data_IF_584824456737
#
_entry.id   IF_584824456737
#
_cell.length_a   1.000
_cell.length_b   1.000
_cell.length_c   1.000
_cell.angle_alpha   90.00
_cell.angle_beta   90.00
_cell.angle_gamma   90.00
#
_symmetry.space_group_name_H-M   'P 1'
#
loop_
_entity.id
_entity.type
_entity.pdbx_description
1 polymer ?
#
# COMPACT_ATOMS: atom_id res chain seq x y z
N UNK A 1 13.29 -11.00 -24.49
CA UNK A 1 12.69 -10.38 -23.09
C UNK A 1 11.52 -10.29 -22.57
N UNK A 2 11.36 -11.12 -21.22
CA UNK A 2 10.25 -10.88 -20.65
C UNK A 2 10.20 -10.19 -19.67
N UNK A 3 10.88 -9.19 -18.92
CA UNK A 3 11.12 -8.55 -18.10
C UNK A 3 11.75 -6.91 -17.99
N UNK A 4 11.75 -6.35 -17.73
CA UNK A 4 12.32 -5.08 -16.98
C UNK A 4 12.79 -4.81 -15.91
N UNK A 5 12.60 -5.42 -15.06
CA UNK A 5 13.03 -5.69 -13.70
C UNK A 5 14.25 -4.85 -13.17
N UNK A 6 15.57 -5.36 -13.86
CA UNK A 6 17.02 -4.75 -14.17
C UNK A 6 16.97 -3.71 -14.72
N UNK A 7 16.34 -3.30 -15.35
CA UNK A 7 16.68 -2.09 -16.70
C UNK A 7 16.30 -0.70 -15.74
N UNK A 8 17.18 0.27 -15.46
CA UNK A 8 17.50 1.23 -14.70
C UNK A 8 16.91 2.42 -15.60
N UNK A 9 16.26 2.06 -17.12
CA UNK A 9 15.98 3.36 -18.12
C UNK A 9 17.10 4.07 -18.34
N UNK A 10 18.24 4.29 -18.30
CA UNK A 10 19.63 4.68 -18.07
C UNK A 10 19.97 5.10 -19.75
N UNK A 11 19.25 4.59 -20.76
CA UNK A 11 19.55 4.75 -22.11
C UNK A 11 20.85 3.93 -22.65
N UNK A 12 21.87 3.88 -21.84
CA UNK A 12 23.33 3.14 -22.47
C UNK A 12 23.52 1.91 -23.73
N UNK A 13 22.21 1.46 -23.37
CA UNK A 13 22.00 -0.04 -24.34
C UNK A 13 21.49 0.76 -26.03
N UNK A 14 20.54 1.60 -26.01
CA UNK A 14 20.07 2.08 -27.19
C UNK A 14 21.02 3.31 -27.77
N UNK A 15 21.78 4.14 -26.76
CA UNK A 15 23.37 4.18 -27.65
C UNK A 15 24.18 3.72 -28.08
N UNK A 16 25.01 2.20 -27.18
CA UNK A 16 25.44 1.06 -27.71
C UNK A 16 25.12 0.45 -29.01
N UNK A 17 23.52 0.72 -29.70
CA UNK A 17 23.46 -0.30 -30.33
C UNK A 17 23.27 0.18 -31.99
N UNK A 18 24.76 -0.17 -32.48
CA UNK A 18 24.43 0.07 -33.89
C UNK A 18 23.58 -0.03 -35.08
N UNK A 19 22.89 -1.20 -34.53
CA UNK A 19 21.76 -1.61 -35.30
C UNK A 19 20.29 -1.38 -35.44
N UNK A 20 20.01 -0.26 -34.31
CA UNK A 20 18.43 0.35 -33.74
C UNK A 20 17.92 -0.88 -33.59
N UNK A 21 18.22 -2.34 -33.01
CA UNK A 21 17.75 -3.20 -32.73
C UNK A 21 17.12 -3.04 -31.09
N UNK A 22 17.52 -2.22 -30.05
CA UNK A 22 16.52 -1.54 -29.20
C UNK A 22 15.72 -0.85 -29.23
N UNK A 23 14.48 -0.99 -28.63
CA UNK A 23 13.27 0.06 -28.85
C UNK A 23 12.77 -0.06 -27.30
N UNK A 24 12.49 1.23 -26.94
CA UNK A 24 11.67 1.34 -25.71
C UNK A 24 10.36 1.18 -26.50
N UNK A 25 9.23 0.33 -25.57
CA UNK A 25 7.84 0.04 -25.77
C UNK A 25 7.14 0.70 -24.34
N UNK A 26 6.23 1.44 -24.85
CA UNK A 26 5.22 1.30 -23.32
C UNK A 26 4.48 0.13 -23.63
N UNK A 27 4.93 -0.71 -22.18
CA UNK A 27 4.22 -2.12 -21.34
C UNK A 27 2.64 -1.57 -20.87
N UNK A 28 1.94 -2.51 -21.07
CA UNK A 28 0.60 -2.63 -20.09
C UNK A 28 1.41 -2.97 -18.53
N UNK A 29 0.81 -1.97 -17.23
CA UNK A 29 1.38 -2.19 -16.22
C UNK A 29 1.07 -3.66 -15.44
N UNK A 30 -0.21 -3.50 -16.22
CA UNK A 30 -0.72 -4.92 -15.34
C UNK A 30 -0.23 -6.22 -15.93
N UNK A 31 0.22 -6.57 -17.26
CA UNK A 31 0.64 -7.36 -17.92
C UNK A 31 1.85 -8.31 -16.71
N UNK A 32 2.81 -7.54 -15.73
CA UNK A 32 3.55 -8.35 -15.01
C UNK A 32 3.18 -8.39 -14.30
N UNK A 33 2.34 -7.89 -13.15
CA UNK A 33 1.78 -8.49 -11.90
C UNK A 33 0.69 -9.79 -12.26
N UNK A 34 1.02 -10.14 -13.80
CA UNK A 34 -0.27 -11.51 -13.94
C UNK A 34 0.87 -12.53 -14.34
N UNK A 35 2.13 -11.74 -15.03
CA UNK A 35 2.82 -13.03 -15.49
C UNK A 35 4.40 -13.50 -14.98
N UNK A 36 4.56 -13.20 -13.57
CA UNK A 36 5.62 -13.43 -12.97
C UNK A 36 5.29 -14.51 -12.88
N UNK A 37 6.61 -14.92 -13.24
CA UNK A 37 6.64 -16.37 -13.59
C UNK A 37 8.03 -17.05 -12.46
N UNK A 38 8.41 -16.06 -11.56
CA UNK A 38 9.46 -16.28 -10.53
C UNK A 38 9.19 -15.67 -9.54
N UNK A 39 8.43 -16.05 -8.51
CA UNK A 39 8.04 -15.13 -7.01
C UNK A 39 9.19 -15.23 -6.28
N UNK A 40 10.39 -13.48 -6.62
CA UNK A 40 10.76 -13.67 -4.75
C UNK A 40 9.88 -13.26 -3.58
N UNK A 41 10.84 -14.40 -2.29
CA UNK A 41 9.96 -13.87 -1.62
C UNK A 41 10.08 -12.76 -0.77
N UNK A 42 10.97 -11.83 -1.21
CA UNK A 42 11.68 -10.94 -0.51
C UNK A 42 9.82 -9.52 -1.58
N UNK A 43 10.46 -10.27 -2.64
CA UNK A 43 9.04 -9.02 -3.33
C UNK A 43 7.57 -9.40 -2.52
N UNK A 44 7.77 -10.28 -2.45
CA UNK A 44 6.19 -10.46 -1.94
C UNK A 44 6.24 -9.98 -0.50
N UNK A 45 6.96 -9.81 0.41
CA UNK A 45 6.85 -9.69 1.47
C UNK A 45 6.68 -8.23 1.82
N UNK A 46 7.35 -7.68 0.75
CA UNK A 46 7.37 -6.32 0.37
C UNK A 46 6.42 -5.65 0.03
N UNK A 47 5.23 -6.10 -0.30
CA UNK A 47 4.03 -5.81 -1.02
C UNK A 47 3.16 -6.08 0.39
N UNK A 48 3.37 -6.86 1.01
CA UNK A 48 2.61 -7.00 2.25
C UNK A 48 3.72 -6.09 3.94
N UNK A 49 4.27 -5.62 3.75
CA UNK A 49 5.20 -4.68 4.87
C UNK A 49 4.74 -3.46 4.16
N UNK A 50 4.34 -2.76 2.92
CA UNK A 50 3.59 -1.54 2.34
C UNK A 50 2.53 -1.33 2.76
N UNK A 51 1.78 -2.60 3.00
CA UNK A 51 0.43 -2.97 3.68
C UNK A 51 0.25 -1.88 5.35
N UNK A 52 1.67 -2.56 5.80
CA UNK A 52 1.50 -2.01 7.19
C UNK A 52 2.36 -0.81 7.59
N UNK A 53 2.87 0.01 6.51
CA UNK A 53 3.72 0.77 6.42
C UNK A 53 2.45 2.10 6.20
N UNK A 54 1.25 1.95 4.92
CA UNK A 54 0.41 2.78 4.95
C UNK A 54 -0.51 2.56 5.72
N UNK A 55 -0.95 1.65 6.43
CA UNK A 55 -1.93 1.85 7.84
C UNK A 55 -1.66 2.59 8.94
N UNK A 56 0.01 2.70 9.28
CA UNK A 56 0.87 3.53 10.09
C UNK A 56 0.73 5.12 9.62
N UNK A 57 1.16 5.49 8.59
CA UNK A 57 1.18 6.52 7.99
C UNK A 57 -0.57 7.36 8.26
N UNK A 58 -1.70 6.36 7.88
CA UNK A 58 -2.69 6.60 7.80
C UNK A 58 -3.09 6.90 9.30
N UNK A 59 -2.69 6.30 10.31
CA UNK A 59 -2.95 6.03 11.77
C UNK A 59 -2.57 7.34 12.65
N UNK A 60 -0.84 7.74 12.01
CA UNK A 60 -0.30 9.09 12.46
C UNK A 60 -0.79 10.39 12.20
N UNK A 61 -1.73 10.56 11.43
CA UNK A 61 -2.62 11.42 11.19
C UNK A 61 -3.92 11.76 11.97
N UNK A 62 -4.75 10.36 12.99
CA UNK A 62 -5.53 10.71 13.53
C UNK A 62 -5.52 11.37 14.67
N UNK A 63 -6.56 11.64 15.40
CA UNK A 63 -7.20 12.09 16.95
C UNK A 63 -6.61 11.24 18.06
N UNK A 64 -6.71 9.99 17.51
CA UNK A 64 -6.24 8.97 18.55
C UNK A 64 -4.30 8.44 18.65
N UNK A 65 -4.02 8.91 17.60
CA UNK A 65 -2.35 8.56 17.85
C UNK A 65 -1.88 10.45 18.58
N UNK A 66 -2.86 11.27 18.43
CA UNK A 66 -2.21 12.93 19.51
C UNK A 66 -2.39 12.13 20.81
N UNK A 67 -3.70 11.65 21.15
CA UNK A 67 -3.67 11.11 22.20
C UNK A 67 -2.91 10.07 23.18
N UNK A 68 -2.04 9.45 22.32
CA UNK A 68 -1.41 8.65 22.44
C UNK A 68 0.20 8.82 22.87
N UNK A 69 0.23 10.44 22.38
CA UNK A 69 1.58 10.47 21.95
C UNK A 69 1.71 11.54 23.18
N UNK A 70 0.45 12.29 23.57
CA UNK A 70 0.43 12.80 24.90
C UNK A 70 0.70 12.34 25.97
N UNK A 71 -0.16 11.10 26.01
CA UNK A 71 -0.11 9.88 27.03
C UNK A 71 1.48 9.23 27.15
N UNK A 72 2.54 9.35 26.35
CA UNK A 72 3.35 8.65 26.16
C UNK A 72 5.03 9.36 26.22
N UNK A 73 4.53 10.85 26.29
CA UNK A 73 5.30 11.67 26.45
C UNK A 73 6.12 12.34 27.58
N UNK A 74 5.53 11.52 28.90
CA UNK A 74 6.27 11.85 30.58
C UNK A 74 6.94 10.31 30.78
N UNK A 75 7.16 9.58 29.82
CA UNK A 75 7.96 8.22 29.76
C UNK A 75 9.48 8.73 29.26
N UNK A 76 10.44 7.79 29.90
CA UNK A 76 12.31 8.51 29.96
C UNK A 76 12.23 7.59 28.44
N UNK A 77 11.88 6.51 27.73
CA UNK A 77 12.62 6.08 26.93
C UNK A 77 11.32 6.69 25.24
N UNK A 78 10.26 6.72 25.53
CA UNK A 78 9.34 7.03 24.18
C UNK A 78 9.34 8.09 24.50
N UNK A 79 9.37 9.34 25.20
CA UNK A 79 9.40 10.70 24.87
C UNK A 79 10.21 11.12 23.58
N UNK A 80 10.99 10.21 23.21
CA UNK A 80 12.03 10.39 22.05
C UNK A 80 10.89 10.18 20.82
N UNK A 81 10.67 11.08 20.34
CA UNK A 81 10.06 11.11 19.05
C UNK A 81 10.02 9.72 17.71
N UNK A 82 11.41 9.85 17.82
CA UNK A 82 12.24 9.28 17.25
C UNK A 82 12.40 7.52 17.36
N UNK A 83 12.10 7.33 18.30
CA UNK A 83 12.24 5.73 18.98
C UNK A 83 10.20 5.56 19.50
N UNK A 84 9.82 6.21 19.47
CA UNK A 84 8.48 6.09 19.62
C UNK A 84 7.83 5.64 17.91
N UNK A 85 7.86 6.79 17.16
CA UNK A 85 7.70 6.70 15.89
C UNK A 85 8.05 5.22 15.04
N UNK A 86 9.56 5.20 15.44
CA UNK A 86 10.34 4.08 14.39
C UNK A 86 9.65 3.04 14.98
N UNK A 87 9.58 2.86 16.57
CA UNK A 87 9.09 1.38 16.87
C UNK A 87 7.39 0.94 16.94
N UNK A 88 6.56 2.10 16.45
CA UNK A 88 5.30 1.52 15.87
C UNK A 88 5.52 1.40 14.81
N UNK A 89 5.94 2.07 13.65
CA UNK A 89 6.06 1.52 12.32
C UNK A 89 6.66 0.19 12.24
N UNK A 90 7.52 -0.23 12.84
CA UNK A 90 7.80 -2.03 13.13
C UNK A 90 7.07 -2.60 13.60
N UNK A 91 6.29 -2.03 14.58
CA UNK A 91 5.16 -2.83 14.81
C UNK A 91 3.97 -3.38 13.78
N UNK A 92 3.55 -2.31 13.35
CA UNK A 92 2.53 -2.01 12.33
C UNK A 92 2.64 -2.90 11.11
N UNK A 93 4.45 -3.23 10.56
CA UNK A 93 5.13 -3.84 9.57
C UNK A 93 4.79 -5.69 10.11
N UNK A 94 5.74 -5.41 11.27
CA UNK A 94 5.45 -6.71 11.84
C UNK A 94 4.40 -7.32 11.91
N UNK A 95 3.46 -6.76 12.65
CA UNK A 95 1.69 -7.11 12.48
C UNK A 95 1.15 -7.36 11.66
N UNK A 96 1.26 -6.42 10.04
CA UNK A 96 1.19 -6.64 8.93
C UNK A 96 1.84 -8.28 8.34
N UNK A 97 2.88 -8.37 8.30
CA UNK A 97 3.80 -9.81 7.88
C UNK A 97 3.53 -10.99 8.61
N UNK A 98 3.32 -10.49 9.84
CA UNK A 98 3.12 -11.63 10.95
C UNK A 98 1.53 -12.36 10.73
N UNK A 99 0.60 -11.58 10.34
CA UNK A 99 -0.62 -11.87 9.99
C UNK A 99 -0.77 -12.25 8.93
N UNK A 100 0.38 -12.14 7.73
CA UNK A 100 0.41 -12.84 6.48
C UNK A 100 0.80 -14.15 6.45
N UNK A 101 2.02 -14.25 7.25
CA UNK A 101 2.78 -15.54 7.27
C UNK A 101 1.78 -16.42 8.19
N UNK A 102 0.86 -15.97 9.21
CA UNK A 102 -0.27 -17.05 10.12
C UNK A 102 -0.84 -17.36 8.52
N UNK A 103 -1.39 -16.50 8.18
CA UNK A 103 -2.30 -17.17 7.29
C UNK A 103 -2.09 -18.15 6.00
N UNK A 104 -0.64 -17.62 5.73
CA UNK A 104 0.08 -18.49 5.01
C UNK A 104 0.64 -19.78 5.65
N UNK A 105 0.54 -20.09 6.69
CA UNK A 105 1.10 -20.96 7.50
C UNK A 105 -0.56 -22.08 7.67
N UNK A 106 -1.49 -21.30 8.08
CA UNK A 106 -2.78 -21.94 8.12
C UNK A 106 -3.27 -22.73 6.47
N UNK A 107 -3.07 -21.81 5.91
CA UNK A 107 -3.21 -22.43 4.19
C UNK A 107 -2.38 -23.60 3.88
N UNK A 108 -1.23 -23.52 4.33
CA UNK A 108 -0.32 -24.54 3.66
C UNK A 108 -0.59 -25.67 4.75
N UNK A 109 -0.96 -25.85 5.96
CA UNK A 109 -1.46 -27.10 6.60
C UNK A 109 -3.62 -27.06 5.71
N UNK A 110 -3.62 -26.24 5.88
CA UNK A 110 -5.21 -26.76 4.79
C UNK A 110 -5.33 -27.37 3.39
N UNK A 111 -3.82 -27.26 2.99
CA UNK A 111 -4.22 -28.01 1.36
C UNK A 111 -2.81 -28.69 1.35
N UNK A 112 -1.94 -28.81 2.01
CA UNK A 112 -0.78 -29.63 1.97
C UNK A 112 0.37 -28.74 0.88
N UNK A 113 0.17 -27.54 1.08
CA UNK A 113 0.95 -27.15 -0.16
C UNK A 113 2.09 -26.85 0.34
N UNK A 114 3.08 -26.20 -0.34
CA UNK A 114 4.93 -25.74 -0.01
C UNK A 114 4.52 -24.41 1.27
N UNK A 115 4.74 -24.53 2.58
CA UNK A 115 4.85 -22.93 2.85
C UNK A 115 5.57 -21.84 2.24
N UNK A 116 6.57 -21.85 1.66
CA UNK A 116 7.76 -21.55 1.24
C UNK A 116 7.22 -20.27 -0.18
N UNK A 117 6.22 -21.50 -1.07
CA UNK A 117 5.74 -21.31 -2.50
C UNK A 117 4.06 -20.78 -2.16
N UNK A 118 3.92 -20.41 -1.22
CA UNK A 118 2.92 -20.21 -0.79
C UNK A 118 2.96 -18.75 -0.65
N UNK A 119 4.18 -18.04 0.40
CA UNK A 119 4.48 -16.65 0.97
C UNK A 119 4.63 -15.78 -0.06
N UNK A 120 5.59 -16.33 -1.48
CA UNK A 120 6.12 -15.89 -2.27
C UNK A 120 4.86 -15.41 -3.28
N UNK A 121 3.95 -16.66 -3.37
CA UNK A 121 3.20 -15.95 -4.19
C UNK A 121 1.89 -15.44 -3.68
N UNK A 122 1.10 -15.38 -2.74
CA UNK A 122 0.14 -14.97 -2.37
C UNK A 122 0.60 -13.20 -1.88
N UNK A 123 1.83 -12.71 -1.23
CA UNK A 123 2.19 -11.46 -0.92
C UNK A 123 1.28 -10.78 -1.90
N UNK A 124 2.17 -10.66 -3.44
CA UNK A 124 1.63 -9.76 -4.59
C UNK A 124 0.23 -9.62 -4.51
N UNK A 125 -0.68 -10.18 -4.40
CA UNK A 125 -2.20 -10.11 -4.14
C UNK A 125 -2.54 -9.05 -3.30
N UNK A 126 -1.90 -8.95 -2.29
CA UNK A 126 -1.94 -7.83 -1.35
C UNK A 126 -1.57 -6.36 -2.16
N UNK A 127 -0.76 -5.96 -2.89
CA UNK A 127 -0.01 -5.04 -3.93
C UNK A 127 -1.31 -4.04 -4.02
N UNK A 128 -2.47 -4.57 -4.53
CA UNK A 128 -3.41 -3.44 -5.05
C UNK A 128 -4.04 -3.00 -4.07
N UNK A 129 -4.16 -3.37 -2.68
CA UNK A 129 -4.77 -3.24 -1.48
C UNK A 129 -4.04 -2.08 -1.04
N UNK A 130 -2.69 -2.35 -0.88
CA UNK A 130 -1.91 -1.11 -0.37
C UNK A 130 -1.69 0.33 -1.30
N UNK A 131 -1.49 -0.01 -2.00
CA UNK A 131 -1.85 1.21 -3.64
C UNK A 131 -3.11 1.76 -3.32
N UNK A 132 -4.36 0.98 -3.59
CA UNK A 132 -5.22 2.05 -3.65
C UNK A 132 -5.63 2.57 -2.17
N UNK A 133 -5.34 1.90 -1.01
CA UNK A 133 -5.55 2.90 -0.05
C UNK A 133 -4.66 3.61 0.49
N UNK A 134 -3.53 3.77 -0.74
CA UNK A 134 -2.58 4.71 0.09
C UNK A 134 -2.78 6.38 -0.85
N UNK A 135 -2.88 5.78 -2.01
CA UNK A 135 -3.75 6.97 -2.77
C UNK A 135 -5.15 7.21 -2.32
N UNK A 136 -6.43 6.50 -1.95
CA UNK A 136 -7.26 6.95 -1.29
C UNK A 136 -7.17 8.12 0.12
N UNK A 137 -6.07 7.58 1.02
CA UNK A 137 -5.36 8.45 2.38
C UNK A 137 -5.20 9.77 1.34
N UNK A 138 -4.09 9.73 0.70
CA UNK A 138 -3.15 10.90 0.38
C UNK A 138 -3.84 12.08 -0.66
N UNK A 139 -5.14 11.55 -1.75
CA UNK A 139 -6.01 11.96 -2.53
C UNK A 139 -6.35 13.34 -1.99
N UNK A 140 -6.33 13.03 -0.12
CA UNK A 140 -7.72 14.72 0.20
C UNK A 140 -6.22 15.69 0.67
N UNK A 141 -5.00 14.95 1.11
CA UNK A 141 -3.91 15.94 1.38
C UNK A 141 -3.45 16.71 -0.18
N UNK A 142 -3.54 15.65 -1.27
CA UNK A 142 -2.97 16.28 -2.30
C UNK A 142 -4.32 17.45 -3.21
N UNK A 143 -5.69 17.18 -3.38
CA UNK A 143 -6.68 17.92 -3.82
C UNK A 143 -6.80 18.95 -2.59
N UNK A 144 -6.23 19.28 -1.56
CA UNK A 144 -6.40 20.25 -0.40
C UNK A 144 -5.17 21.31 -0.64
N UNK A 145 -4.41 20.66 -0.63
CA UNK A 145 -2.67 21.31 -0.75
C UNK A 145 -2.16 22.22 -1.46
N UNK A 146 -2.88 21.26 -2.76
CA UNK A 146 -2.21 22.10 -4.07
C UNK A 146 -2.32 23.26 -4.03
N UNK A 147 -2.94 24.30 -3.07
CA UNK A 147 -3.39 25.69 -3.03
C UNK A 147 -2.70 26.42 -2.15
N UNK A 148 -1.32 25.17 -1.53
CA UNK A 148 -0.25 25.80 -0.97
C UNK A 148 0.86 25.71 -2.17
N UNK A 149 1.21 25.45 -3.37
CA UNK A 149 1.77 25.24 -3.86
C UNK A 149 2.47 26.91 -4.70
N UNK A 150 1.33 27.71 -5.24
CA UNK A 150 1.93 29.03 -5.46
C UNK A 150 2.53 29.50 -4.30
N UNK A 151 1.97 29.35 -3.38
CA UNK A 151 2.39 30.21 -2.49
C UNK A 151 3.89 29.62 -1.88
N UNK A 152 4.28 28.74 -1.64
CA UNK A 152 5.37 27.80 -1.43
C UNK A 152 6.14 28.23 -2.46
N UNK A 153 6.01 28.55 -3.90
CA UNK A 153 6.71 28.69 -4.78
C UNK A 153 7.17 30.36 -5.02
N UNK A 154 6.14 31.26 -4.60
CA UNK A 154 6.07 32.37 -4.33
C UNK A 154 7.55 33.04 -3.26
N UNK A 155 6.99 32.49 -2.22
CA UNK A 155 8.11 32.13 -1.19
C UNK A 155 9.65 31.94 -1.47
N UNK A 156 9.33 30.82 -2.24
CA UNK A 156 10.91 30.55 -2.65
C UNK A 156 11.67 31.80 -3.43
N UNK A 157 10.90 32.30 -4.19
CA UNK A 157 11.21 34.17 -4.88
C UNK A 157 11.20 35.61 -4.14
N UNK A 158 11.31 35.22 -2.83
CA UNK A 158 10.35 36.27 -1.79
C UNK A 158 9.29 37.10 -1.55
N UNK A 159 8.84 36.62 -2.16
CA UNK A 159 7.11 36.74 -2.84
C UNK A 159 6.11 36.20 -1.61
N UNK A 160 5.17 36.79 -1.40
CA UNK A 160 4.34 36.43 -0.49
C UNK A 160 2.59 36.63 -1.18
N UNK A 161 2.28 35.04 -1.37
CA UNK A 161 0.68 35.43 -1.84
C UNK A 161 -0.06 34.88 -0.88
N UNK A 162 -1.09 35.76 -0.87
CA UNK A 162 -2.18 35.37 0.49
C UNK A 162 -2.92 34.10 -0.17
N UNK A 163 -3.19 32.54 0.18
CA UNK A 163 -3.55 32.07 -0.06
C UNK A 163 -5.05 32.13 0.40
N UNK A 164 -6.00 31.95 -0.56
CA UNK A 164 -7.54 32.16 -0.30
C UNK A 164 -7.83 30.94 0.89
N UNK A 165 -8.35 31.19 2.17
CA UNK A 165 -8.97 30.42 3.10
C UNK A 165 -10.37 30.10 2.80
N UNK A 166 -10.31 29.06 1.98
CA UNK A 166 -11.96 28.28 1.43
C UNK A 166 -12.05 26.95 1.32
N UNK A 167 -13.07 26.76 1.42
CA UNK A 167 -13.59 24.57 2.20
C UNK A 167 -12.64 24.37 1.41
N UNK A 168 -12.32 23.06 1.53
CA UNK A 168 -11.76 21.95 0.77
C UNK A 168 -12.58 21.43 -0.67
N UNK A 169 -12.03 21.76 -1.77
CA UNK A 169 -12.39 21.79 -3.03
C UNK A 169 -13.70 20.69 -3.17
N UNK A 170 -13.72 19.61 -2.62
CA UNK A 170 -14.48 18.36 -2.36
C UNK A 170 -15.31 19.00 -0.72
N UNK A 171 -16.16 18.67 -1.09
CA UNK A 171 -17.04 18.32 0.20
C UNK A 171 -17.07 17.39 0.81
N UNK A 172 -16.89 17.21 2.58
CA UNK A 172 -16.52 16.07 3.12
C UNK A 172 -17.12 14.25 2.53
N UNK A 173 -18.49 14.93 1.87
CA UNK A 173 -18.47 13.48 1.22
C UNK A 173 -18.19 12.99 0.37
N UNK A 174 -17.86 14.04 -1.00
CA UNK A 174 -17.31 13.87 -2.22
C UNK A 174 -15.72 12.83 -1.78
N UNK A 175 -15.34 13.21 -0.60
CA UNK A 175 -14.22 12.88 -0.23
C UNK A 175 -14.23 11.62 0.28
N UNK A 176 -15.25 11.21 1.34
CA UNK A 176 -15.04 9.87 1.66
C UNK A 176 -15.55 8.98 0.69
N UNK A 177 -16.56 9.26 -0.08
CA UNK A 177 -17.05 8.19 -2.01
C UNK A 177 -15.48 7.87 -2.09
N UNK A 178 -14.71 9.22 -2.71
CA UNK A 178 -13.50 9.11 -3.39
C UNK A 178 -12.62 7.81 -2.63
N UNK A 179 -12.17 8.00 -1.22
CA UNK A 179 -11.80 7.66 -0.22
C UNK A 179 -11.88 5.77 0.34
N UNK A 180 -13.64 5.70 -0.14
CA UNK A 180 -13.81 4.18 0.98
C UNK A 180 -14.24 3.83 -0.81
N UNK A 181 -14.56 4.22 -1.80
CA UNK A 181 -14.30 3.84 -3.19
C UNK A 181 -13.14 3.06 -4.12
N UNK A 182 -12.18 3.88 -3.58
CA UNK A 182 -10.47 3.21 -4.13
C UNK A 182 -10.21 2.53 -3.15
N UNK A 183 -10.30 2.09 -1.67
CA UNK A 183 -10.48 0.90 -0.28
C UNK A 183 -10.97 -0.23 -1.18
N UNK A 184 -12.58 -0.15 -1.66
CA UNK A 184 -13.28 -1.06 -2.57
C UNK A 184 -12.54 -1.33 -3.66
N UNK A 185 -12.27 -0.62 -4.69
CA UNK A 185 -11.38 -1.02 -6.00
C UNK A 185 -9.96 -1.86 -5.19
N UNK A 186 -9.58 -1.37 -4.49
CA UNK A 186 -8.48 -2.33 -3.79
C UNK A 186 -8.31 -3.93 -3.52
N UNK A 187 -9.86 -3.43 -2.35
CA UNK A 187 -10.46 -5.16 -2.03
C UNK A 187 -10.46 -5.39 -3.46
N UNK A 188 -11.67 -5.33 -4.37
CA UNK A 188 -11.83 -6.11 -5.49
C UNK A 188 -10.81 -6.74 -6.38
N UNK A 189 -9.66 -5.47 -6.72
CA UNK A 189 -8.41 -6.05 -7.73
C UNK A 189 -7.27 -7.77 -6.78
N UNK A 190 -7.65 -7.22 -5.45
CA UNK A 190 -6.77 -8.19 -4.37
C UNK A 190 -7.64 -9.40 -4.19
N UNK A 191 -8.86 -9.75 -4.29
CA UNK A 191 -9.39 -10.99 -4.17
C UNK A 191 -9.24 -11.31 -5.84
N UNK A 192 -9.97 -10.66 -6.60
CA UNK A 192 -9.33 -10.60 -7.92
C UNK A 192 -7.81 -11.07 -8.73
N UNK A 193 -6.99 -10.66 -7.92
CA UNK A 193 -5.95 -11.22 -7.89
C UNK A 193 -5.58 -12.73 -7.09
N UNK A 194 -6.22 -12.55 -5.84
CA UNK A 194 -6.24 -13.74 -4.89
C UNK A 194 -6.85 -15.03 -5.46
N UNK A 195 -7.84 -14.74 -6.95
CA UNK A 195 -8.36 -16.15 -7.65
C UNK A 195 -8.51 -16.29 -8.44
N UNK A 196 -6.99 -15.56 -9.36
CA UNK A 196 -6.77 -15.61 -10.58
C UNK A 196 -5.57 -16.30 -10.35
N UNK A 197 -4.36 -16.26 -9.22
CA UNK A 197 -3.50 -16.50 -8.61
C UNK A 197 -3.25 -18.44 -8.04
N UNK A 198 -4.95 -18.59 -7.36
CA UNK A 198 -5.53 -19.49 -6.98
C UNK A 198 -5.98 -20.72 -8.43
N UNK A 199 -6.64 -20.17 -9.11
CA UNK A 199 -6.94 -20.74 -10.64
C UNK A 199 -5.62 -21.52 -11.69
N UNK A 200 -4.68 -20.51 -11.32
CA UNK A 200 -3.56 -20.86 -12.20
C UNK A 200 -3.21 -22.63 -11.65
N UNK A 201 -3.47 -22.63 -10.16
CA UNK A 201 -3.06 -23.90 -9.30
C UNK A 201 -4.18 -25.16 -9.57
N UNK A 202 -4.28 -25.58 -10.01
CA UNK A 202 -5.27 -26.59 -10.16
C UNK A 202 -5.33 -27.72 -9.76
N UNK A 203 -4.10 -28.29 -8.69
CA UNK A 203 -3.94 -28.71 -7.80
C UNK A 203 -3.95 -28.36 -6.37
N UNK A 204 -4.21 -27.23 -6.15
CA UNK A 204 -3.88 -26.72 -4.64
C UNK A 204 -5.51 -26.05 -4.35
N UNK A 205 -5.99 -25.31 -4.96
CA UNK A 205 -7.62 -24.07 -5.19
C UNK A 205 -8.64 -24.82 -5.27
N UNK A 206 -8.89 -26.20 -5.57
CA UNK A 206 -10.50 -26.64 -5.87
C UNK A 206 -10.89 -26.64 -4.91
N UNK A 207 -12.07 -26.59 -4.28
CA UNK A 207 -13.48 -25.15 -4.87
C UNK A 207 -13.29 -24.29 -3.60
N UNK A 208 -12.57 -23.04 -3.97
CA UNK A 208 -13.47 -21.34 -3.43
C UNK A 208 -12.46 -21.71 -1.65
N UNK A 209 -13.26 -23.05 -0.98
CA UNK A 209 -12.87 -22.40 0.84
C UNK A 209 -11.49 -22.92 0.64
N UNK A 210 -10.57 -23.08 0.34
CA UNK A 210 -9.46 -23.29 0.28
C UNK A 210 -8.59 -22.11 0.08
N UNK A 211 -8.98 -20.62 -0.66
CA UNK A 211 -8.40 -19.66 -0.41
C UNK A 211 -8.76 -18.86 0.82
N UNK A 212 -9.75 -19.02 1.57
CA UNK A 212 -10.68 -18.50 2.57
C UNK A 212 -9.67 -17.84 3.89
N UNK A 213 -8.50 -18.47 4.07
CA UNK A 213 -7.73 -17.72 5.03
C UNK A 213 -6.61 -16.34 4.21
N UNK A 214 -6.43 -16.49 3.01
CA UNK A 214 -6.53 -15.17 2.32
C UNK A 214 -7.21 -14.24 2.34
N UNK A 215 -8.38 -14.69 1.68
CA UNK A 215 -9.62 -14.28 1.94
C UNK A 215 -10.54 -13.10 2.60
N UNK A 216 -10.06 -13.77 3.92
CA UNK A 216 -10.69 -13.61 5.29
C UNK A 216 -9.24 -12.19 5.37
N UNK A 217 -7.84 -12.89 5.17
CA UNK A 217 -6.72 -11.91 5.44
C UNK A 217 -7.37 -10.09 4.93
N UNK A 218 -7.17 -10.35 3.57
CA UNK A 218 -7.78 -8.89 2.37
C UNK A 218 -9.03 -8.14 3.42
N UNK A 219 -9.74 -9.28 3.63
CA UNK A 219 -11.08 -8.56 4.41
C UNK A 219 -10.91 -7.74 5.86
N UNK A 220 -9.58 -8.71 6.74
CA UNK A 220 -9.64 -7.57 7.91
C UNK A 220 -8.61 -6.78 7.64
N UNK A 221 -7.51 -7.12 7.07
CA UNK A 221 -6.91 -5.43 6.69
C UNK A 221 -7.75 -4.74 6.19
N UNK A 222 -8.43 -4.77 4.70
CA UNK A 222 -9.74 -3.99 4.42
C UNK A 222 -10.81 -3.08 5.66
N UNK A 223 -10.81 -3.97 6.69
CA UNK A 223 -11.58 -3.29 7.65
C UNK A 223 -10.81 -2.28 8.69
N UNK A 224 -9.77 -2.82 8.83
CA UNK A 224 -8.62 -2.10 9.54
C UNK A 224 -8.23 -1.24 9.02
N UNK A 225 -7.99 -0.71 7.71
CA UNK A 225 -7.76 0.29 6.81
C UNK A 225 -9.19 1.21 7.08
N UNK A 226 -10.23 1.01 6.64
CA UNK A 226 -11.84 1.61 6.46
C UNK A 226 -11.59 2.07 8.08
N UNK A 227 -11.35 1.26 9.37
CA UNK A 227 -11.56 1.72 10.38
C UNK A 227 -10.32 2.98 10.60
N UNK A 228 -9.47 2.87 10.21
CA UNK A 228 -8.29 4.17 10.91
C UNK A 228 -8.72 5.30 9.71
N UNK A 229 -9.18 4.79 8.32
CA UNK A 229 -9.38 6.08 7.57
C UNK A 229 -10.93 6.77 8.17
N UNK A 230 -11.73 5.96 8.79
CA UNK A 230 -13.06 7.10 9.39
C UNK A 230 -12.28 7.55 10.34
N UNK A 231 -11.55 7.37 11.45
CA UNK A 231 -10.86 8.42 12.51
C UNK A 231 -11.14 9.46 11.94
N UNK A 232 -11.38 10.50 13.09
CA UNK A 232 -11.23 12.17 12.84
C UNK A 232 -9.48 12.67 12.50
N UNK A 233 -9.17 13.51 11.19
CA UNK A 233 -7.47 13.62 11.40
C UNK A 233 -7.64 15.06 12.16
N UNK A 234 -6.36 15.14 13.05
CA UNK A 234 -6.20 16.10 13.79
C UNK A 234 -6.04 16.98 13.15
N UNK A 235 -5.78 17.43 11.93
CA UNK A 235 -5.64 18.44 11.34
C UNK A 235 -7.37 19.27 10.68
N UNK A 236 -8.27 18.23 11.41
CA UNK A 236 -9.47 18.91 11.39
C UNK A 236 -10.13 19.35 12.86
N UNK A 237 -9.36 19.44 13.84
CA UNK A 237 -9.88 19.71 15.13
C UNK A 237 -8.82 21.05 15.05
#
# INVERSE_FOLDING_TARGET
MDTNRYCSMCGNCLKACPHGSLRLEIRNPIKEFVTQKKEMPENALIAVAALGVVAFQAFVMTGPWAALRDAVAASAILSNDVVFYGGLLIGFVGLAVGLFLAASRVFSRLTGAEYGTQVRRFGFAFLPLALFAHIGHNLGHLLGGYRLVPAAVAASFGASVQVPQGSDMLGLMVWRFLQFGLLAAGVALSVWALRRLCAATLTACAPGRRALPFALLTALYAVALALILSLPMASRL
#
